data_IF_078325839759
#
_entry.id   IF_078325839759
#
_cell.length_a   1.000
_cell.length_b   1.000
_cell.length_c   1.000
_cell.angle_alpha   90.00
_cell.angle_beta   90.00
_cell.angle_gamma   90.00
#
_symmetry.space_group_name_H-M   'P 1'
#
loop_
_entity.id
_entity.type
_entity.pdbx_description
1 polymer ?
#
# COMPACT_ATOMS: atom_id res chain seq x y z
N UNK A 1 -39.57 18.45 31.14
CA UNK A 1 -38.85 17.77 30.07
C UNK A 1 -37.25 18.71 30.28
N UNK A 2 -36.49 17.56 30.77
CA UNK A 2 -35.05 18.12 30.13
C UNK A 2 -34.69 18.27 28.60
N UNK A 3 -34.55 19.50 28.39
CA UNK A 3 -33.53 19.35 26.81
C UNK A 3 -32.24 18.20 26.70
N UNK A 4 -31.70 17.39 25.85
CA UNK A 4 -30.96 17.17 26.28
C UNK A 4 -29.95 18.19 24.98
N UNK A 5 -28.94 18.45 25.45
CA UNK A 5 -27.89 19.56 24.33
C UNK A 5 -27.60 18.75 23.41
N UNK A 6 -27.06 19.14 22.49
CA UNK A 6 -26.80 18.41 21.26
C UNK A 6 -26.24 17.74 21.19
N UNK A 7 -26.50 16.34 20.92
CA UNK A 7 -25.71 14.76 20.23
C UNK A 7 -24.67 15.57 18.86
N UNK A 8 -23.50 16.14 18.49
CA UNK A 8 -23.27 16.15 17.65
C UNK A 8 -23.21 14.94 16.89
N UNK A 9 -23.71 14.95 15.60
CA UNK A 9 -24.29 14.27 14.98
C UNK A 9 -22.53 13.87 14.50
N UNK A 10 -22.79 12.77 15.28
CA UNK A 10 -21.26 11.55 15.35
C UNK A 10 -20.46 11.02 14.55
N UNK A 11 -19.43 11.70 13.84
CA UNK A 11 -18.44 11.59 13.27
C UNK A 11 -18.63 10.21 12.85
N UNK A 12 -19.06 9.50 11.51
CA UNK A 12 -18.87 7.90 11.58
C UNK A 12 -17.43 7.26 11.72
N UNK A 13 -16.46 6.71 12.74
CA UNK A 13 -15.44 5.88 12.92
C UNK A 13 -14.72 5.98 11.48
N UNK A 14 -15.19 5.53 10.58
CA UNK A 14 -14.99 5.61 9.13
C UNK A 14 -14.19 6.49 8.68
N UNK A 15 -14.81 7.75 8.95
CA UNK A 15 -14.41 9.31 8.58
C UNK A 15 -13.13 9.64 8.74
N UNK A 16 -13.08 9.22 10.44
CA UNK A 16 -11.79 9.28 11.51
C UNK A 16 -10.47 9.19 10.96
N UNK A 17 -10.33 7.52 10.23
CA UNK A 17 -9.26 6.97 9.94
C UNK A 17 -8.77 7.62 8.95
N UNK A 18 -9.38 7.50 7.37
CA UNK A 18 -9.10 8.21 6.78
C UNK A 18 -8.77 10.27 6.92
N UNK A 19 -9.00 10.48 7.41
CA UNK A 19 -8.41 12.21 7.66
C UNK A 19 -7.66 12.22 9.05
N UNK A 20 -7.36 11.40 9.43
CA UNK A 20 -6.04 11.12 10.51
C UNK A 20 -4.72 11.61 9.91
N UNK A 21 -4.12 12.62 10.48
CA UNK A 21 -3.04 12.76 10.36
C UNK A 21 -1.72 11.92 10.39
N UNK A 22 -1.96 11.28 11.05
CA UNK A 22 -0.92 9.85 11.03
C UNK A 22 -0.92 8.59 9.80
N UNK A 23 -2.69 8.44 8.82
CA UNK A 23 -2.81 7.78 7.62
C UNK A 23 -2.42 8.68 6.78
N UNK A 24 -2.51 9.84 6.75
CA UNK A 24 -2.11 10.88 5.55
C UNK A 24 -0.46 11.04 5.50
N UNK A 25 0.55 11.01 6.63
CA UNK A 25 1.64 11.05 7.30
C UNK A 25 2.40 9.68 6.71
N UNK A 26 1.95 8.65 7.23
CA UNK A 26 2.36 7.36 6.63
C UNK A 26 2.03 6.84 5.61
N UNK A 27 1.04 7.68 4.58
CA UNK A 27 0.70 7.34 3.25
C UNK A 27 2.15 8.18 2.15
N UNK A 28 2.17 9.44 2.25
CA UNK A 28 2.65 10.21 1.71
C UNK A 28 4.59 10.14 2.46
N UNK A 29 4.83 10.10 3.57
CA UNK A 29 6.11 9.20 3.83
C UNK A 29 6.63 8.34 3.04
N UNK A 30 5.63 7.28 2.95
CA UNK A 30 6.22 5.67 1.51
C UNK A 30 5.85 6.39 0.42
N UNK A 31 5.13 7.39 0.23
CA UNK A 31 5.14 7.65 -1.15
C UNK A 31 6.54 8.28 -1.58
N UNK A 32 6.91 9.66 -0.58
CA UNK A 32 8.37 9.96 -1.05
C UNK A 32 9.44 9.30 -0.71
N UNK A 33 8.90 7.86 -0.02
CA UNK A 33 10.73 7.47 0.44
C UNK A 33 10.69 6.07 -1.11
N UNK A 34 9.67 5.31 -1.35
CA UNK A 34 9.68 4.76 -2.44
C UNK A 34 9.49 5.25 -3.82
N UNK A 35 9.36 6.39 -4.29
CA UNK A 35 9.51 7.26 -5.15
C UNK A 35 11.23 8.25 -5.43
N UNK A 36 11.62 8.39 -4.10
CA UNK A 36 12.87 9.03 -4.00
C UNK A 36 13.65 7.95 -3.80
N UNK A 37 13.69 6.50 -3.65
CA UNK A 37 14.23 5.37 -3.57
C UNK A 37 14.38 5.09 -4.96
N UNK A 38 13.31 5.19 -6.12
CA UNK A 38 13.10 4.35 -7.43
C UNK A 38 14.49 5.26 -8.02
N UNK A 39 14.10 6.08 -7.57
CA UNK A 39 15.27 7.23 -8.52
C UNK A 39 16.77 7.36 -8.00
N UNK A 40 17.02 6.63 -6.99
CA UNK A 40 18.30 6.55 -6.35
C UNK A 40 18.70 4.95 -6.70
N UNK A 41 17.90 4.09 -7.13
CA UNK A 41 18.41 3.19 -7.61
C UNK A 41 17.88 1.82 -6.95
N UNK A 42 17.63 0.41 -7.01
CA UNK A 42 17.03 -0.98 -6.60
C UNK A 42 17.26 -1.07 -5.32
N UNK A 43 18.51 -0.90 -4.77
CA UNK A 43 18.87 -1.13 -3.83
C UNK A 43 17.56 -0.36 -2.44
N UNK A 44 18.31 1.23 -2.70
CA UNK A 44 17.67 1.99 -2.30
C UNK A 44 16.07 2.12 -2.15
N UNK A 45 15.55 1.48 -3.39
CA UNK A 45 13.94 1.77 -3.41
C UNK A 45 13.54 0.35 -2.56
N UNK A 46 14.25 -0.72 -2.32
CA UNK A 46 14.03 -1.78 -1.49
C UNK A 46 14.01 -1.83 0.11
N UNK A 47 15.20 -0.91 0.17
CA UNK A 47 15.33 -0.09 1.70
C UNK A 47 13.84 0.66 2.24
N UNK A 48 14.18 1.29 1.29
CA UNK A 48 12.78 2.41 1.58
C UNK A 48 10.92 1.54 1.68
N UNK A 49 11.08 0.71 0.62
CA UNK A 49 9.90 -0.37 0.91
C UNK A 49 9.88 -1.54 2.01
N UNK A 50 11.52 -1.57 2.55
CA UNK A 50 11.45 -2.29 3.58
C UNK A 50 11.22 -1.90 5.06
N UNK A 51 11.77 -0.71 5.03
CA UNK A 51 11.60 0.19 5.88
C UNK A 51 9.75 0.91 6.23
N UNK A 52 9.23 0.82 5.23
CA UNK A 52 7.65 1.32 5.41
C UNK A 52 7.09 0.12 5.86
N UNK A 53 7.24 -0.84 4.97
CA UNK A 53 6.72 -2.48 5.32
C UNK A 53 6.54 -2.85 6.32
N UNK A 54 8.16 -3.30 7.18
CA UNK A 54 8.25 -3.36 8.72
C UNK A 54 7.11 -2.21 9.47
N UNK A 55 6.78 -1.51 9.06
CA UNK A 55 5.59 -0.08 9.55
C UNK A 55 4.61 -0.84 9.65
N UNK A 56 4.05 -1.09 8.46
CA UNK A 56 2.77 -1.79 7.40
C UNK A 56 2.89 -3.17 8.74
N UNK A 57 3.73 -3.79 8.99
CA UNK A 57 3.45 -5.22 9.67
C UNK A 57 3.49 -5.12 10.76
N UNK A 58 3.96 -4.36 11.59
CA UNK A 58 3.86 -3.74 12.70
C UNK A 58 2.22 -3.39 13.05
N UNK A 59 1.66 -2.22 12.39
CA UNK A 59 0.65 -1.54 12.66
C UNK A 59 -0.49 -2.19 11.80
N UNK A 60 -0.61 -3.66 10.87
CA UNK A 60 -1.79 -4.07 10.00
C UNK A 60 -2.29 -4.82 11.32
N UNK A 61 -1.85 -5.65 11.93
CA UNK A 61 -2.84 -6.59 12.80
C UNK A 61 -3.40 -5.47 13.54
N UNK A 62 -2.85 -4.56 14.37
CA UNK A 62 -3.37 -3.34 15.07
C UNK A 62 -4.62 -2.81 14.29
N UNK A 63 -4.53 -2.57 13.26
CA UNK A 63 -5.89 -1.93 11.97
C UNK A 63 -6.59 -2.89 11.92
N UNK A 64 -6.60 -4.30 11.73
CA UNK A 64 -7.28 -5.51 11.22
C UNK A 64 -7.76 -5.59 12.74
N UNK A 65 -7.59 -5.20 14.10
CA UNK A 65 -8.08 -6.17 15.54
C UNK A 65 -7.62 -7.36 15.60
N UNK A 66 -6.69 -8.07 14.91
CA UNK A 66 -6.71 -9.32 15.23
C UNK A 66 -6.15 -9.88 16.18
N UNK A 67 -6.69 -10.98 17.09
CA UNK A 67 -6.66 -11.42 18.28
C UNK A 67 -5.01 -11.57 18.65
N UNK A 68 -4.34 -11.95 17.66
CA UNK A 68 -2.72 -12.29 18.31
C UNK A 68 -2.00 -11.06 17.17
N UNK A 69 -1.92 -10.01 17.25
CA UNK A 69 -0.99 -9.22 16.29
C UNK A 69 0.32 -9.45 16.42
N UNK A 70 0.94 -9.23 17.50
CA UNK A 70 2.40 -9.98 17.70
C UNK A 70 2.85 -11.16 16.38
N UNK A 71 2.20 -11.95 16.51
CA UNK A 71 2.69 -13.46 15.51
C UNK A 71 2.27 -13.16 14.29
N UNK A 72 1.16 -12.28 13.93
CA UNK A 72 0.88 -12.26 12.41
C UNK A 72 2.04 -11.24 11.90
N UNK A 73 2.03 -9.69 12.93
CA UNK A 73 3.74 -8.71 12.99
C UNK A 73 5.03 -9.44 12.38
N UNK A 74 5.05 -10.66 13.14
CA UNK A 74 6.61 -11.45 13.17
C UNK A 74 6.75 -12.07 11.78
N UNK A 75 5.47 -12.35 10.97
CA UNK A 75 5.32 -13.62 10.07
C UNK A 75 5.60 -12.12 8.47
N UNK A 76 4.95 -11.03 8.53
CA UNK A 76 4.73 -10.10 7.91
C UNK A 76 5.80 -9.92 7.85
N UNK A 77 6.44 -9.19 9.10
CA UNK A 77 8.28 -8.62 8.92
C UNK A 77 9.07 -9.46 8.07
N UNK A 78 9.11 -11.11 8.42
CA UNK A 78 9.88 -12.13 7.89
C UNK A 78 10.03 -12.13 6.44
N UNK A 79 8.62 -12.03 6.05
CA UNK A 79 8.42 -12.17 4.80
C UNK A 79 8.75 -10.96 3.76
N UNK A 80 8.85 -9.65 4.37
CA UNK A 80 9.05 -8.25 3.77
C UNK A 80 10.48 -8.22 3.83
N UNK A 81 11.64 -8.78 4.62
CA UNK A 81 12.61 -9.17 4.90
C UNK A 81 13.44 -10.35 3.78
N UNK A 82 12.89 -10.75 4.03
CA UNK A 82 12.73 -11.55 2.39
C UNK A 82 12.80 -11.21 1.52
N UNK A 83 11.68 -10.59 1.13
CA UNK A 83 11.88 -10.08 -0.33
C UNK A 83 12.58 -9.17 -0.68
N UNK A 84 12.54 -8.09 0.76
CA UNK A 84 13.99 -6.70 0.30
C UNK A 84 15.48 -7.68 0.26
N UNK A 85 15.76 -9.00 0.62
CA UNK A 85 16.77 -9.46 0.45
C UNK A 85 17.13 -10.04 -1.06
N UNK A 86 15.80 -10.51 -1.54
CA UNK A 86 15.66 -10.93 -2.92
C UNK A 86 15.94 -9.69 -3.74
N UNK A 87 15.73 -8.68 -3.37
CA UNK A 87 15.29 -7.49 -4.59
C UNK A 87 17.25 -6.98 -4.76
N UNK A 88 17.96 -6.82 -2.95
CA UNK A 88 19.00 -6.40 -2.93
C UNK A 88 20.03 -8.00 -3.16
N UNK A 89 20.14 -9.08 -3.04
CA UNK A 89 21.10 -9.77 -3.50
C UNK A 89 20.84 -10.33 -4.97
N UNK A 90 19.58 -10.47 -5.63
CA UNK A 90 19.85 -10.75 -7.16
C UNK A 90 20.36 -9.96 -8.17
N UNK A 91 20.84 -8.56 -7.70
CA UNK A 91 21.49 -7.87 -8.83
C UNK A 91 21.29 -7.84 -9.64
N UNK A 92 21.69 -7.57 -11.12
CA UNK A 92 21.26 -7.66 -12.54
C UNK A 92 19.90 -8.85 -13.23
N UNK A 93 20.31 -9.75 -11.91
CA UNK A 93 18.98 -11.09 -12.71
C UNK A 93 17.53 -10.84 -11.78
N UNK A 94 16.81 -11.44 -12.40
CA UNK A 94 15.40 -10.91 -13.07
C UNK A 94 15.03 -11.74 -11.22
N UNK A 95 14.57 -11.16 -10.28
CA UNK A 95 14.35 -11.64 -8.77
C UNK A 95 12.64 -11.69 -8.53
N UNK A 96 12.32 -11.41 -10.05
CA UNK A 96 10.68 -11.68 -9.63
C UNK A 96 10.13 -13.17 -9.27
N UNK A 97 10.87 -14.34 -9.63
CA UNK A 97 10.37 -15.49 -9.57
C UNK A 97 11.19 -15.50 -8.23
N UNK A 98 12.19 -15.25 -7.25
CA UNK A 98 12.53 -15.69 -6.08
C UNK A 98 11.50 -14.77 -5.27
N UNK A 99 11.29 -13.32 -5.85
CA UNK A 99 10.38 -12.68 -4.88
C UNK A 99 8.58 -13.42 -4.63
N UNK A 100 8.41 -14.57 -5.86
CA UNK A 100 6.99 -15.16 -5.68
C UNK A 100 7.46 -16.04 -4.83
N UNK A 101 8.37 -16.88 -4.84
CA UNK A 101 9.03 -17.88 -3.94
C UNK A 101 9.00 -17.45 -2.57
N UNK A 102 9.22 -16.00 -2.39
CA UNK A 102 9.24 -15.73 -0.73
C UNK A 102 8.22 -15.56 -0.28
N UNK A 103 6.77 -14.92 -0.89
CA UNK A 103 5.59 -14.31 -0.50
C UNK A 103 5.07 -16.13 -0.60
N UNK A 104 4.85 -17.08 -1.42
CA UNK A 104 4.56 -18.02 -0.99
C UNK A 104 5.15 -19.02 0.14
N UNK A 105 6.86 -18.63 0.57
CA UNK A 105 7.30 -19.24 1.66
C UNK A 105 6.53 -18.33 2.89
N UNK A 106 6.22 -16.85 2.67
CA UNK A 106 5.54 -15.98 3.90
C UNK A 106 3.83 -16.58 3.78
N UNK A 107 3.15 -17.29 2.65
CA UNK A 107 1.55 -17.59 2.69
C UNK A 107 1.87 -18.91 4.29
N UNK A 108 2.68 -19.66 3.74
CA UNK A 108 3.34 -20.99 4.32
C UNK A 108 3.49 -20.56 5.73
N UNK A 109 4.27 -19.85 6.08
CA UNK A 109 4.83 -19.49 7.42
C UNK A 109 3.32 -19.08 8.01
N UNK A 110 2.52 -18.37 7.45
CA UNK A 110 1.48 -17.78 8.00
C UNK A 110 0.47 -18.57 8.77
N UNK A 111 0.40 -20.07 7.77
CA UNK A 111 -0.37 -21.26 7.69
C UNK A 111 -0.25 -21.64 9.51
N UNK A 112 1.82 -22.15 9.54
CA UNK A 112 2.43 -22.89 10.27
C UNK A 112 1.76 -21.87 11.79
N UNK A 113 2.28 -20.74 11.31
CA UNK A 113 1.85 -19.43 12.60
C UNK A 113 0.06 -20.05 13.22
N UNK A 114 -0.90 -20.51 12.55
CA UNK A 114 -1.98 -20.44 12.41
C UNK A 114 -2.12 -21.92 13.25
N UNK A 115 -1.34 -22.82 13.19
CA UNK A 115 -0.90 -24.83 13.35
C UNK A 115 -0.61 -24.32 15.03
N UNK A 116 0.73 -23.39 15.24
CA UNK A 116 0.63 -23.70 16.72
C UNK A 116 -0.03 -22.88 17.47
N UNK A 117 -0.83 -21.90 17.10
CA UNK A 117 -2.09 -21.03 18.09
C UNK A 117 -2.69 -22.47 18.70
N UNK A 118 -3.07 -22.33 19.97
CA UNK A 118 -3.83 -22.51 20.53
C UNK A 118 -5.48 -22.43 21.17
N UNK A 119 -5.57 -21.10 20.62
CA UNK A 119 -6.72 -20.18 20.43
C UNK A 119 -7.91 -20.91 20.07
N UNK A 120 -9.03 -20.72 20.28
CA UNK A 120 -10.51 -21.27 19.39
C UNK A 120 -10.58 -20.67 17.97
N UNK A 121 -11.08 -21.47 17.34
CA UNK A 121 -10.94 -21.71 15.61
C UNK A 121 -11.90 -20.69 15.09
N UNK A 122 -12.58 -19.87 15.77
CA UNK A 122 -13.77 -18.81 15.30
C UNK A 122 -12.97 -17.78 14.82
N UNK A 123 -11.63 -17.39 15.04
CA UNK A 123 -10.65 -15.93 14.16
C UNK A 123 -9.75 -16.86 13.29
N UNK A 124 -9.60 -17.98 12.97
CA UNK A 124 -8.56 -18.67 11.86
C UNK A 124 -8.43 -17.72 10.64
N UNK A 125 -10.00 -17.66 9.79
CA UNK A 125 -10.18 -17.25 8.56
C UNK A 125 -9.70 -15.73 8.29
N UNK A 126 -10.25 -14.77 9.46
CA UNK A 126 -9.89 -13.68 9.51
C UNK A 126 -8.17 -12.95 9.46
N UNK A 127 -7.96 -14.03 10.84
CA UNK A 127 -6.75 -13.92 11.00
C UNK A 127 -5.46 -14.26 9.80
N UNK A 128 -6.29 -15.56 8.93
CA UNK A 128 -5.29 -15.26 7.60
C UNK A 128 -5.37 -14.59 6.59
N UNK A 129 -6.92 -14.36 6.61
CA UNK A 129 -7.28 -13.56 5.41
C UNK A 129 -6.95 -12.17 5.45
N UNK A 130 -6.37 -11.45 6.91
CA UNK A 130 -5.75 -10.28 6.95
C UNK A 130 -4.20 -10.54 7.19
N UNK A 131 -3.50 -11.62 7.44
CA UNK A 131 -2.10 -12.33 7.17
C UNK A 131 -1.73 -12.57 5.61
N UNK A 132 -2.81 -13.10 4.45
CA UNK A 132 -2.12 -13.03 3.45
C UNK A 132 -2.54 -11.29 2.58
N UNK A 133 -3.60 -10.75 2.80
CA UNK A 133 -3.69 -9.20 2.22
C UNK A 133 -2.61 -8.11 2.91
N UNK A 134 -2.11 -8.50 3.91
CA UNK A 134 -0.93 -7.85 4.46
C UNK A 134 0.31 -8.25 3.53
N UNK A 135 0.59 -9.02 3.44
CA UNK A 135 1.48 -10.07 2.33
C UNK A 135 1.46 -9.72 0.53
N UNK A 136 0.24 -9.53 0.44
CA UNK A 136 -0.23 -8.86 -1.13
C UNK A 136 0.43 -7.42 -1.06
N UNK A 137 0.10 -6.51 -0.23
CA UNK A 137 0.64 -5.57 -0.27
C UNK A 137 1.81 -5.08 0.49
N UNK A 138 2.58 -5.95 1.22
CA UNK A 138 4.29 -6.08 0.98
C UNK A 138 4.80 -6.09 -0.25
N UNK A 139 4.61 -7.59 -0.64
CA UNK A 139 5.14 -7.64 -2.29
C UNK A 139 4.77 -6.91 -3.34
N UNK A 140 3.28 -6.35 -3.19
CA UNK A 140 3.19 -5.26 -4.23
C UNK A 140 3.95 -3.79 -4.03
N UNK A 141 4.39 -3.53 -3.20
CA UNK A 141 5.42 -2.47 -2.47
C UNK A 141 6.54 -3.30 -2.92
N UNK A 142 7.19 -4.54 -2.61
CA UNK A 142 8.56 -4.75 -3.13
C UNK A 142 8.66 -5.18 -5.08
N UNK A 143 7.46 -5.24 -5.69
CA UNK A 143 7.64 -5.28 -7.02
C UNK A 143 7.88 -3.79 -7.40
N UNK A 144 7.73 -2.46 -6.74
CA UNK A 144 7.43 -1.46 -7.47
C UNK A 144 9.27 -1.00 -7.22
N UNK A 145 10.07 -1.83 -6.04
CA UNK A 145 11.11 -1.38 -6.22
C UNK A 145 12.40 -2.50 -7.08
N UNK A 146 11.90 -3.52 -7.46
CA UNK A 146 12.35 -4.56 -8.46
C UNK A 146 11.88 -3.91 -10.01
N UNK A 147 10.94 -2.57 -10.31
CA UNK A 147 10.70 -2.38 -11.34
C UNK A 147 11.51 -1.37 -11.77
N UNK A 148 12.41 -0.68 -11.10
CA UNK A 148 12.82 1.02 -10.77
C UNK A 148 14.47 0.38 -11.69
N UNK A 149 14.96 -0.33 -11.74
CA UNK A 149 16.33 -0.89 -12.32
C UNK A 149 15.80 -0.45 -14.11
N UNK A 150 14.92 -1.12 -14.45
CA UNK A 150 14.36 -1.27 -15.65
C UNK A 150 14.08 0.45 -16.93
N UNK A 151 14.04 0.12 -17.99
CA UNK A 151 13.82 1.40 -18.94
C UNK A 151 12.53 2.20 -18.15
N UNK A 152 12.59 2.91 -17.68
CA UNK A 152 11.37 4.43 -17.31
C UNK A 152 10.40 3.39 -16.47
N UNK A 153 11.26 2.29 -15.52
CA UNK A 153 10.62 1.44 -14.55
C UNK A 153 10.44 2.96 -13.23
N UNK A 154 11.50 3.74 -12.96
CA UNK A 154 11.44 4.69 -12.09
C UNK A 154 10.29 6.02 -12.48
N UNK A 155 9.74 6.03 -13.51
CA UNK A 155 8.74 6.87 -13.70
C UNK A 155 7.65 6.46 -13.90
N UNK A 156 7.25 4.63 -13.85
CA UNK A 156 5.80 3.79 -13.55
C UNK A 156 5.91 3.63 -11.91
N UNK A 157 7.08 3.82 -11.02
CA UNK A 157 7.17 3.78 -9.74
C UNK A 157 6.05 5.26 -9.37
N UNK A 158 6.51 6.22 -9.80
CA UNK A 158 6.39 7.62 -9.37
C UNK A 158 5.21 7.89 -9.40
N UNK A 159 4.63 7.53 -10.79
CA UNK A 159 3.13 7.19 -10.86
C UNK A 159 2.09 6.51 -10.32
N UNK A 160 2.57 5.47 -10.54
CA UNK A 160 2.18 4.81 -9.41
C UNK A 160 1.25 4.65 -8.04
N UNK A 161 2.56 5.40 -7.52
CA UNK A 161 2.73 4.99 -6.12
C UNK A 161 2.33 6.63 -5.82
N UNK A 162 2.52 7.39 -6.62
CA UNK A 162 2.09 9.14 -6.24
C UNK A 162 0.94 9.59 -7.01
N UNK A 163 0.16 8.04 -7.51
CA UNK A 163 -1.48 7.99 -7.44
C UNK A 163 -2.35 8.09 -6.55
N UNK A 164 -1.86 6.55 -5.83
CA UNK A 164 -2.28 6.44 -4.69
C UNK A 164 -2.09 7.34 -3.45
N UNK A 165 -1.05 8.03 -3.66
CA UNK A 165 -0.24 9.50 -2.46
C UNK A 165 -1.74 10.65 -2.61
N UNK A 166 -1.25 10.88 -3.85
CA UNK A 166 -2.60 11.92 -4.06
C UNK A 166 -4.00 11.53 -3.91
N UNK A 167 -4.64 10.38 -4.15
CA UNK A 167 -5.81 10.11 -3.99
C UNK A 167 -6.05 10.03 -2.45
N UNK A 168 -5.25 9.75 -1.36
CA UNK A 168 -5.19 9.54 0.03
C UNK A 168 -5.28 11.06 0.58
N UNK A 169 -4.58 11.85 -0.16
CA UNK A 169 -4.54 13.38 0.25
C UNK A 169 -6.19 13.97 -0.28
N UNK A 170 -6.69 13.63 -1.56
CA UNK A 170 -7.84 14.00 -2.12
C UNK A 170 -8.72 13.50 -0.99
N UNK A 171 -8.65 12.34 -0.55
CA UNK A 171 -9.75 11.59 0.72
C UNK A 171 -10.01 12.92 1.94
N UNK A 172 -8.95 13.39 2.21
CA UNK A 172 -8.96 14.36 3.31
C UNK A 172 -9.21 15.75 3.06
N UNK A 173 -9.36 16.04 1.64
CA UNK A 173 -9.95 17.51 1.44
C UNK A 173 -11.85 17.59 0.77
N UNK A 174 -11.92 16.30 0.42
CA UNK A 174 -13.29 16.07 0.13
C UNK A 174 -13.88 16.22 1.19
N UNK A 175 -15.31 17.05 1.45
CA UNK A 175 -16.46 16.81 1.73
C UNK A 175 -16.92 15.53 1.97
N UNK A 176 -17.01 15.04 3.37
CA UNK A 176 -17.70 14.04 3.93
C UNK A 176 -19.15 13.69 3.19
N UNK A 177 -20.22 14.41 2.83
CA UNK A 177 -21.29 14.25 2.60
C UNK A 177 -20.82 13.53 0.93
N UNK A 178 -19.88 13.98 0.24
CA UNK A 178 -19.12 13.63 -1.13
C UNK A 178 -18.00 12.97 -1.40
N UNK A 179 -17.36 12.61 -0.20
CA UNK A 179 -16.69 11.94 0.21
C UNK A 179 -16.66 10.21 -0.14
N UNK A 180 -17.66 9.69 -0.50
CA UNK A 180 -17.68 8.45 -0.57
C UNK A 180 -18.13 8.10 -1.87
N UNK A 181 -18.93 9.20 -2.94
CA UNK A 181 -19.03 8.97 -4.07
C UNK A 181 -18.07 9.48 -5.61
N UNK A 182 -17.24 10.94 -4.77
CA UNK A 182 -16.31 11.17 -5.24
C UNK A 182 -15.01 11.28 -5.22
N UNK A 183 -14.52 10.09 -4.13
CA UNK A 183 -13.25 9.65 -3.92
C UNK A 183 -12.78 8.67 -4.85
N UNK A 184 -13.22 7.72 -5.51
CA UNK A 184 -12.89 7.39 -6.92
C UNK A 184 -13.09 8.08 -8.24
N UNK A 185 -13.55 8.84 -8.39
CA UNK A 185 -12.93 9.67 -9.94
C UNK A 185 -11.96 10.93 -9.56
N UNK A 186 -11.93 11.28 -8.77
CA UNK A 186 -10.85 11.86 -7.81
C UNK A 186 -9.52 11.52 -8.08
N UNK A 187 -9.88 9.78 -6.88
CA UNK A 187 -8.93 9.65 -7.38
C UNK A 187 -8.07 9.14 -8.75
N UNK A 188 -8.56 9.09 -9.52
CA UNK A 188 -8.65 8.56 -10.74
C UNK A 188 -7.82 9.72 -11.59
N UNK A 189 -8.41 10.92 -12.04
CA UNK A 189 -8.36 12.16 -12.37
C UNK A 189 -7.15 12.59 -12.49
N UNK A 190 -7.18 12.14 -10.53
CA UNK A 190 -5.32 12.13 -10.39
C UNK A 190 -4.60 11.64 -10.31
N UNK A 191 -4.57 10.50 -10.63
CA UNK A 191 -3.73 9.38 -10.86
C UNK A 191 -3.45 9.61 -12.32
N UNK A 192 -4.46 10.30 -13.51
CA UNK A 192 -3.97 10.62 -14.63
C UNK A 192 -3.04 11.59 -15.34
N UNK A 193 -3.17 12.56 -13.85
CA UNK A 193 -2.46 13.82 -13.90
C UNK A 193 -1.41 13.68 -14.36
N UNK A 194 -1.04 12.94 -12.65
CA UNK A 194 0.33 12.33 -12.32
C UNK A 194 0.72 11.34 -13.42
N UNK A 195 0.38 10.55 -14.02
CA UNK A 195 0.73 10.12 -15.38
C UNK A 195 0.95 11.02 -16.79
N UNK A 196 0.24 11.76 -16.80
CA UNK A 196 0.79 13.35 -17.63
C UNK A 196 1.88 14.04 -17.13
N UNK A 197 1.59 14.06 -15.90
CA UNK A 197 2.93 15.34 -15.84
C UNK A 197 4.13 14.84 -15.76
N UNK A 198 4.21 13.03 -15.38
CA UNK A 198 5.42 12.62 -15.15
C UNK A 198 5.93 12.08 -16.46
N UNK A 199 4.88 11.99 -17.62
CA UNK A 199 5.43 11.63 -18.83
C UNK A 199 5.90 12.97 -19.66
N UNK A 200 5.24 13.92 -19.39
CA UNK A 200 5.65 15.32 -20.11
C UNK A 200 7.19 16.07 -19.70
N UNK A 201 7.51 15.70 -17.93
CA UNK A 201 8.63 15.44 -17.66
C UNK A 201 10.10 14.96 -17.89
N UNK A 202 9.56 13.66 -18.52
CA UNK A 202 10.42 12.65 -18.60
C UNK A 202 11.19 12.82 -20.12
N UNK A 203 9.89 13.31 -20.92
CA UNK A 203 9.90 13.74 -22.30
C UNK A 203 9.73 12.27 -22.90
N UNK A 204 9.21 11.26 -22.37
CA UNK A 204 9.03 10.35 -23.08
C UNK A 204 7.87 9.99 -23.65
N UNK A 205 8.25 8.68 -25.11
CA UNK A 205 7.23 8.33 -26.29
C UNK A 205 6.29 7.58 -25.38
N UNK A 206 6.04 6.77 -24.08
CA UNK A 206 5.02 6.04 -23.90
C UNK A 206 4.22 6.59 -22.87
N UNK A 207 3.45 8.08 -22.90
CA UNK A 207 2.62 8.39 -22.45
C UNK A 207 1.22 7.63 -22.10
N UNK A 208 0.76 7.18 -23.20
CA UNK A 208 -0.66 6.42 -23.21
C UNK A 208 -0.10 4.75 -21.43
N UNK A 209 1.03 4.48 -21.40
CA UNK A 209 1.14 3.74 -20.68
C UNK A 209 1.14 4.54 -19.65
N UNK A 210 1.83 5.52 -18.90
CA UNK A 210 1.99 5.88 -17.95
C UNK A 210 0.70 6.51 -17.84
N UNK A 211 -0.42 7.20 -18.69
CA UNK A 211 -1.82 7.69 -18.37
C UNK A 211 -2.32 6.43 -17.89
N UNK A 212 -2.47 5.14 -18.34
CA UNK A 212 -3.08 4.04 -18.20
C UNK A 212 -2.66 3.39 -16.82
N UNK A 213 -1.59 3.44 -16.25
CA UNK A 213 -0.74 3.18 -15.53
C UNK A 213 -1.21 4.17 -13.82
N UNK A 214 -1.42 5.33 -14.16
CA UNK A 214 -1.95 6.77 -13.27
C UNK A 214 -3.54 5.88 -12.97
N UNK A 215 -4.42 6.20 -14.36
CA UNK A 215 -5.57 5.74 -14.17
C UNK A 215 -6.13 4.37 -13.20
N UNK A 216 -5.44 3.46 -13.29
CA UNK A 216 -5.38 2.18 -12.60
C UNK A 216 -5.05 1.62 -10.98
N UNK A 217 -3.51 2.82 -10.94
CA UNK A 217 -3.14 3.16 -9.77
C UNK A 217 -4.27 4.07 -9.01
N UNK A 218 -4.55 4.81 -9.32
CA UNK A 218 -6.08 5.90 -9.03
C UNK A 218 -6.89 5.12 -8.28
N UNK A 219 -7.45 4.04 -9.36
CA UNK A 219 -8.94 3.14 -9.14
C UNK A 219 -8.26 2.25 -7.86
N UNK A 220 -7.45 1.78 -8.16
CA UNK A 220 -6.79 0.83 -7.10
C UNK A 220 -6.64 1.13 -5.84
N UNK A 221 -6.07 2.21 -5.71
CA UNK A 221 -6.11 2.87 -4.43
C UNK A 221 -6.82 3.51 -3.87
N UNK A 222 -7.99 4.23 -4.26
CA UNK A 222 -9.41 4.22 -3.97
C UNK A 222 -10.58 3.29 -3.54
N UNK A 223 -10.06 1.83 -4.39
CA UNK A 223 -10.28 0.86 -4.09
C UNK A 223 -10.36 0.12 -2.25
N UNK A 224 -9.00 0.06 -2.43
CA UNK A 224 -7.90 -0.23 -1.30
C UNK A 224 -8.56 0.82 -0.04
N UNK A 225 -8.39 2.10 -0.61
CA UNK A 225 -9.02 2.89 0.85
C UNK A 225 -10.39 2.79 1.11
N UNK A 226 -11.23 2.40 0.11
CA UNK A 226 -12.80 1.94 0.43
C UNK A 226 -12.80 0.60 1.07
N UNK A 227 -12.02 -0.38 1.11
CA UNK A 227 -12.85 -1.16 1.81
C UNK A 227 -11.89 -1.25 3.61
N UNK A 228 -10.55 -0.34 3.33
CA UNK A 228 -10.25 -0.19 4.35
C UNK A 228 -10.85 0.90 5.64
N UNK A 229 -11.34 1.77 4.90
CA UNK A 229 -12.44 2.51 5.52
C UNK A 229 -13.72 2.11 6.59
N UNK A 230 -13.82 0.62 6.17
CA UNK A 230 -14.86 -0.30 7.07
C UNK A 230 -14.13 -0.37 8.25
N UNK A 231 -13.08 -0.63 8.85
CA UNK A 231 -12.02 -0.81 9.89
C UNK A 231 -12.24 1.05 10.52
N UNK A 232 -12.27 0.49 11.82
CA UNK A 232 -11.90 1.16 13.02
C UNK A 232 -10.85 1.02 14.11
N UNK A 233 -9.50 1.93 14.51
CA UNK A 233 -9.16 1.40 15.10
C UNK A 233 -8.11 2.78 15.84
N UNK A 234 -8.24 2.50 17.66
CA UNK A 234 -7.82 4.09 18.38
C UNK A 234 -6.36 3.46 18.18
N UNK A 235 -5.71 2.79 17.51
CA UNK A 235 -4.43 2.54 17.49
C UNK A 235 -3.29 3.36 16.76
N UNK A 236 -2.31 4.35 17.64
CA UNK A 236 -1.69 5.17 16.22
C UNK A 236 -0.64 4.31 15.20
N UNK A 237 -0.55 3.08 15.27
CA UNK A 237 -0.02 2.22 14.46
C UNK A 237 -0.65 1.93 13.58
N UNK A 238 -2.12 1.31 14.16
CA UNK A 238 -3.08 1.13 13.32
C UNK A 238 -2.96 2.11 11.89
N UNK A 239 -3.63 3.25 12.38
CA UNK A 239 -3.79 4.38 11.64
C UNK A 239 -2.59 4.47 10.80
N UNK A 240 -1.23 4.40 11.03
CA UNK A 240 -0.15 4.76 10.33
C UNK A 240 -0.40 3.55 9.14
N UNK A 241 -0.14 2.49 9.50
CA UNK A 241 -0.20 1.37 8.74
C UNK A 241 -1.85 1.35 7.35
N UNK A 242 -2.76 2.11 7.51
CA UNK A 242 -3.29 2.43 6.76
C UNK A 242 -3.09 3.03 5.41
N UNK A 243 -2.14 4.39 5.63
CA UNK A 243 -1.72 5.37 4.66
C UNK A 243 -0.60 4.14 3.87
N UNK A 244 0.04 3.58 4.48
CA UNK A 244 1.40 2.59 4.17
C UNK A 244 0.27 1.59 3.28
N UNK A 245 -0.72 1.03 3.39
CA UNK A 245 -1.70 0.03 2.54
C UNK A 245 -1.97 0.60 1.43
N UNK A 246 -2.56 1.81 1.82
CA UNK A 246 -3.29 2.58 0.18
C UNK A 246 -1.67 2.66 -0.70
N UNK A 247 -0.70 3.36 0.15
CA UNK A 247 0.36 3.25 -1.27
C UNK A 247 1.23 2.34 -1.56
N UNK A 248 1.43 1.05 -0.64
CA UNK A 248 2.16 0.30 -1.44
C UNK A 248 1.21 -0.97 -2.31
N UNK A 249 -0.08 -0.64 -2.09
CA UNK A 249 -1.22 -1.48 -2.72
C UNK A 249 -0.69 -1.22 -4.37
N UNK A 250 -0.28 -0.25 -4.93
CA UNK A 250 -0.29 0.29 -6.16
C UNK A 250 0.97 -0.12 -6.39
N UNK A 251 1.81 -0.79 -6.19
CA UNK A 251 3.59 -0.78 -6.69
C UNK A 251 3.75 -2.06 -7.55
N UNK A 252 2.93 -3.00 -7.37
CA UNK A 252 2.35 -3.88 -8.79
C UNK A 252 2.54 -3.40 -9.94
N UNK A 253 1.58 -2.33 -9.72
CA UNK A 253 1.60 -1.76 -11.60
C UNK A 253 2.90 -1.07 -11.83
N UNK A 254 3.36 -1.01 -11.32
CA UNK A 254 4.45 -0.07 -11.58
C UNK A 254 5.56 -1.00 -12.23
N UNK A 255 5.41 -2.41 -12.20
CA UNK A 255 6.27 -3.65 -12.77
C UNK A 255 5.25 -3.85 -13.85
N UNK A 256 4.43 -4.03 -13.65
CA UNK A 256 3.45 -4.44 -14.54
C UNK A 256 3.61 -3.38 -15.94
N UNK A 257 3.62 -1.54 -15.41
CA UNK A 257 3.82 -0.88 -16.66
C UNK A 257 4.95 -1.33 -17.32
N UNK A 258 5.90 -1.54 -16.21
CA UNK A 258 7.59 -1.37 -16.93
C UNK A 258 7.64 -2.84 -17.81
N UNK A 259 6.73 -4.01 -17.70
CA UNK A 259 6.69 -5.15 -18.40
C UNK A 259 5.94 -4.67 -19.84
N UNK A 260 4.86 -4.06 -19.98
CA UNK A 260 4.07 -3.30 -20.91
C UNK A 260 5.23 -2.38 -21.85
N UNK A 261 6.05 -1.64 -21.66
CA UNK A 261 6.63 -0.68 -22.07
C UNK A 261 8.10 -1.37 -23.12
N UNK A 262 8.27 -2.58 -21.98
CA UNK A 262 9.55 -3.42 -22.73
C UNK A 262 9.25 -4.34 -23.91
N UNK A 263 8.13 -4.52 -24.09
CA UNK A 263 7.41 -5.67 -24.94
C UNK A 263 7.45 -5.15 -26.13
#
# INVERSE_FOLDING_TARGET
MPVVPGASLTESPASRLATSSLALGGGVLTAALVVIGAYAGSDVAAYAVLATGLALAWGWPLLLGLPRPTGTSLVLAAACLGMAGVVVFSGDDDGMQALSVVLAGGLVLAFLHQLVRTDGREDLTVSLAGCSFGLVLLASGMFSAGAAPYDQGDAAVAVAIGAAALGLLADAVLPEQHAVEWSWPVSVLLGVLVGLVVGLVTGDLSLNILLLTGLVAGFAGAAIRRVLRLLDTDDPAGRLSYGIAAVLSTGVLAYAAQYLINR
#
